data_IF_623946445869
#
_entry.id   IF_623946445869
#
_cell.length_a   1.000
_cell.length_b   1.000
_cell.length_c   1.000
_cell.angle_alpha   90.00
_cell.angle_beta   90.00
_cell.angle_gamma   90.00
#
_symmetry.space_group_name_H-M   'P 1'
#
loop_
_entity.id
_entity.type
_entity.pdbx_description
1 polymer ?
#
# COMPACT_ATOMS: atom_id res chain seq x y z
N UNK A 1 -4.42 6.23 -8.02
CA UNK A 1 -3.82 7.04 -7.75
C UNK A 1 -3.88 8.22 -7.02
N UNK A 2 -5.16 8.72 -7.13
CA UNK A 2 -5.73 10.10 -6.22
C UNK A 2 -5.90 9.68 -4.72
N UNK A 3 -6.29 8.31 -4.49
CA UNK A 3 -6.58 7.95 -3.55
C UNK A 3 -5.42 7.77 -2.50
N UNK A 4 -4.46 7.32 -3.29
CA UNK A 4 -3.18 6.70 -2.64
C UNK A 4 -2.35 7.93 -2.18
N UNK A 5 -2.22 9.31 -2.93
CA UNK A 5 -1.80 10.43 -2.70
C UNK A 5 -2.25 10.66 -1.55
N UNK A 6 -3.84 11.25 -1.41
CA UNK A 6 -4.06 11.32 -0.21
C UNK A 6 -4.40 10.64 0.91
N UNK A 7 -4.16 9.30 0.75
CA UNK A 7 -3.48 8.33 2.16
C UNK A 7 -2.47 8.84 2.54
N UNK A 8 -0.92 8.97 1.25
CA UNK A 8 0.15 9.60 1.78
C UNK A 8 0.18 10.82 2.31
N UNK A 9 -0.38 11.82 1.87
CA UNK A 9 -0.75 13.25 2.65
C UNK A 9 -1.04 12.82 4.20
N UNK A 10 -2.35 12.13 3.93
CA UNK A 10 -3.15 12.26 5.24
C UNK A 10 -2.50 11.24 6.33
N UNK A 11 -1.35 10.39 6.13
CA UNK A 11 -0.60 9.38 7.05
C UNK A 11 -1.55 8.53 7.38
N UNK A 12 -2.49 8.09 6.67
CA UNK A 12 -3.45 7.22 6.32
C UNK A 12 -3.07 6.13 6.55
N UNK A 13 -3.99 4.87 7.27
CA UNK A 13 -3.50 3.50 7.38
C UNK A 13 -4.43 2.74 6.57
N UNK A 14 -3.12 1.83 5.64
CA UNK A 14 -3.71 1.24 4.12
C UNK A 14 -3.74 -0.18 4.08
N UNK A 15 -4.32 -0.77 3.70
CA UNK A 15 -3.82 -2.50 3.84
C UNK A 15 -3.92 -3.06 2.31
N UNK A 16 -2.64 -3.19 2.15
CA UNK A 16 -2.09 -4.02 1.04
C UNK A 16 -2.46 -5.38 0.97
N UNK A 17 -2.78 -5.78 -0.15
CA UNK A 17 -3.07 -7.53 -0.10
C UNK A 17 -2.26 -7.70 -1.07
N UNK A 18 -0.69 -8.88 -1.23
CA UNK A 18 0.19 -9.10 -1.99
C UNK A 18 -0.21 -10.31 -3.02
N UNK A 19 -0.35 -10.59 -4.06
CA UNK A 19 -0.74 -11.71 -4.89
C UNK A 19 0.47 -12.98 -4.73
N UNK A 20 -0.03 -14.15 -4.87
CA UNK A 20 1.09 -15.33 -4.45
C UNK A 20 0.87 -15.86 -6.32
N UNK A 21 1.38 -16.79 -6.43
CA UNK A 21 1.00 -17.52 -7.60
C UNK A 21 -0.36 -17.51 -8.30
N UNK A 22 -1.32 -18.14 -6.90
CA UNK A 22 -2.62 -18.48 -7.34
C UNK A 22 -3.33 -17.62 -6.07
N UNK A 23 -2.72 -17.24 -5.21
CA UNK A 23 -3.79 -16.37 -3.91
C UNK A 23 -3.31 -15.94 -3.62
N UNK A 24 -3.98 -14.78 -2.58
CA UNK A 24 -3.53 -13.77 -1.89
C UNK A 24 -2.68 -14.03 -0.60
N UNK A 25 -1.01 -14.14 -0.83
CA UNK A 25 -0.10 -14.51 -0.11
C UNK A 25 0.05 -13.62 1.52
N UNK A 26 0.35 -12.28 1.55
CA UNK A 26 -0.07 -11.58 2.88
C UNK A 26 -0.70 -10.23 2.98
N UNK A 27 -1.48 -10.19 3.63
CA UNK A 27 -2.15 -8.59 4.04
C UNK A 27 -0.92 -7.47 5.06
N UNK A 28 -0.95 -6.42 4.82
CA UNK A 28 -0.13 -6.12 5.61
C UNK A 28 -0.80 -4.43 5.23
N UNK A 29 -0.60 -4.15 7.02
CA UNK A 29 -1.63 -2.91 7.40
C UNK A 29 -0.29 -1.94 8.21
N UNK A 30 -0.37 -0.54 7.02
CA UNK A 30 0.60 0.23 7.44
C UNK A 30 0.16 1.55 6.91
N UNK A 31 0.88 2.88 7.19
CA UNK A 31 1.22 4.07 6.86
C UNK A 31 1.66 4.03 5.47
N UNK A 32 1.55 4.53 4.46
CA UNK A 32 2.19 4.81 3.17
C UNK A 32 2.67 5.79 3.16
N UNK A 33 4.34 6.01 3.17
CA UNK A 33 5.29 7.10 2.66
C UNK A 33 5.39 7.45 1.49
N UNK A 34 5.66 6.55 0.15
CA UNK A 34 5.58 6.30 -1.28
C UNK A 34 4.76 5.26 -1.88
N UNK A 35 4.82 5.82 -2.65
CA UNK A 35 4.65 4.70 -4.18
C UNK A 35 4.75 5.09 -5.44
N UNK A 36 4.95 4.66 -6.25
CA UNK A 36 4.85 4.83 -7.74
C UNK A 36 3.98 4.16 -8.93
N UNK A 37 4.42 4.16 -10.15
CA UNK A 37 3.21 4.22 -10.80
C UNK A 37 3.04 2.58 -11.43
N UNK A 38 3.99 1.38 -10.80
CA UNK A 38 4.07 0.38 -10.72
C UNK A 38 3.57 -0.70 -9.49
N UNK A 39 2.93 0.38 -8.79
CA UNK A 39 2.49 0.22 -7.24
C UNK A 39 3.21 -0.66 -6.27
N UNK A 40 4.31 -0.58 -6.27
CA UNK A 40 5.59 -0.43 -5.65
C UNK A 40 5.09 0.74 -4.57
N UNK A 41 5.53 0.04 -3.35
CA UNK A 41 4.88 0.72 -1.88
C UNK A 41 5.77 1.02 -0.86
N UNK A 42 6.01 1.92 -0.59
CA UNK A 42 6.86 1.69 0.80
C UNK A 42 5.86 2.26 2.53
N UNK A 43 5.83 1.33 2.90
CA UNK A 43 5.14 1.35 4.61
C UNK A 43 5.73 1.57 5.46
N UNK A 44 5.04 2.22 6.43
CA UNK A 44 5.92 1.53 8.01
C UNK A 44 4.42 1.42 8.47
N UNK A 45 4.57 0.61 9.83
CA UNK A 45 3.81 0.04 10.74
C UNK A 45 3.66 1.12 11.93
#
# INVERSE_FOLDING_TARGET
MASLWKAMQNQSQIMVMTRGLKEPRASIIGNLIAFDRYWNLVSEN
#
